data_IF_541709044062
#
_entry.id   IF_541709044062
#
_cell.length_a   1.000
_cell.length_b   1.000
_cell.length_c   1.000
_cell.angle_alpha   90.00
_cell.angle_beta   90.00
_cell.angle_gamma   90.00
#
_symmetry.space_group_name_H-M   'P 1'
#
loop_
_entity.id
_entity.type
_entity.pdbx_description
1 polymer ?
#
# COMPACT_ATOMS: atom_id res chain seq x y z
N UNK A 1 -21.22 -17.18 -7.88
CA UNK A 1 -20.57 -16.13 -6.60
C UNK A 1 -19.17 -15.69 -6.50
N UNK A 2 -19.19 -14.83 -7.25
CA UNK A 2 -17.71 -14.02 -6.58
C UNK A 2 -18.08 -13.08 -5.63
N UNK A 3 -17.20 -13.43 -4.35
CA UNK A 3 -16.94 -12.65 -3.20
C UNK A 3 -16.39 -11.19 -3.38
N UNK A 4 -16.90 -10.42 -3.16
CA UNK A 4 -16.31 -8.86 -3.17
C UNK A 4 -14.71 -8.90 -1.73
N UNK A 5 -13.81 -8.69 -2.58
CA UNK A 5 -12.57 -8.31 -1.42
C UNK A 5 -12.76 -7.62 -0.77
N UNK A 6 -12.29 -7.35 0.61
CA UNK A 6 -12.73 -6.11 1.03
C UNK A 6 -11.52 -5.21 1.32
N UNK A 7 -11.23 -4.10 0.62
CA UNK A 7 -9.88 -3.02 0.33
C UNK A 7 -9.26 -2.52 1.65
N UNK A 8 -9.41 -3.21 2.49
CA UNK A 8 -9.10 -2.52 3.96
C UNK A 8 -8.19 -4.15 4.65
N UNK A 9 -8.06 -5.27 3.78
CA UNK A 9 -7.37 -6.55 3.93
C UNK A 9 -6.03 -6.34 3.50
N UNK A 10 -6.03 -4.74 3.53
CA UNK A 10 -4.45 -4.63 3.05
C UNK A 10 -4.05 -3.27 3.93
N UNK A 11 -4.16 -2.52 4.80
CA UNK A 11 -4.02 -2.07 6.12
C UNK A 11 -3.42 -2.24 7.01
N UNK A 12 -2.78 -3.75 6.90
CA UNK A 12 -2.22 -4.85 7.57
C UNK A 12 -0.76 -3.93 8.44
N UNK A 13 -1.00 -4.46 9.74
CA UNK A 13 0.66 -4.10 10.27
C UNK A 13 1.66 -4.56 9.61
N UNK A 14 2.03 -4.01 8.44
CA UNK A 14 3.51 -4.48 7.52
C UNK A 14 4.49 -4.47 8.30
N UNK A 15 4.92 -5.68 8.61
CA UNK A 15 6.09 -5.74 9.87
C UNK A 15 6.21 -6.67 10.69
N UNK A 16 4.68 -7.23 11.00
CA UNK A 16 4.10 -7.61 12.78
C UNK A 16 3.20 -8.68 12.89
N UNK A 17 2.51 -9.44 11.56
CA UNK A 17 1.80 -10.10 11.72
C UNK A 17 1.77 -11.53 12.69
N UNK A 18 1.49 -10.92 14.20
CA UNK A 18 1.47 -12.59 15.33
C UNK A 18 1.28 -13.90 14.58
N UNK A 19 0.39 -13.72 13.73
CA UNK A 19 -0.49 -15.19 13.07
C UNK A 19 1.06 -15.74 12.32
N UNK A 20 1.80 -14.83 11.77
CA UNK A 20 3.47 -15.88 11.29
C UNK A 20 3.75 -16.02 12.49
N UNK A 21 4.10 -15.52 13.18
CA UNK A 21 4.79 -16.37 14.79
C UNK A 21 4.35 -17.46 14.94
N UNK A 22 2.79 -17.54 15.71
CA UNK A 22 2.22 -18.80 16.04
C UNK A 22 2.23 -20.18 14.94
N UNK A 23 2.41 -19.95 13.63
CA UNK A 23 2.49 -20.63 12.40
C UNK A 23 4.30 -21.47 12.28
N UNK A 24 5.08 -20.22 12.63
CA UNK A 24 6.80 -20.92 13.27
C UNK A 24 6.55 -21.96 14.63
N UNK A 25 6.24 -21.33 15.06
CA UNK A 25 6.08 -21.89 16.61
C UNK A 25 5.62 -23.72 16.05
N UNK A 26 4.45 -23.21 16.03
CA UNK A 26 3.94 -24.90 16.04
C UNK A 26 4.23 -25.17 14.53
N UNK A 27 4.99 -24.73 13.94
CA UNK A 27 5.88 -25.42 12.63
C UNK A 27 6.93 -24.91 11.76
N UNK A 28 8.21 -24.77 12.70
CA UNK A 28 9.43 -24.16 12.36
C UNK A 28 10.13 -24.40 10.71
N UNK A 29 9.97 -25.50 10.62
CA UNK A 29 10.33 -26.27 8.82
C UNK A 29 9.10 -25.34 7.79
N UNK A 30 8.28 -24.60 8.06
CA UNK A 30 7.44 -23.71 7.16
C UNK A 30 8.03 -23.29 6.25
N UNK A 31 8.79 -23.13 5.34
CA UNK A 31 9.37 -22.34 4.00
C UNK A 31 8.72 -21.15 4.37
N UNK A 32 7.04 -20.43 4.13
CA UNK A 32 6.21 -20.03 4.30
C UNK A 32 6.12 -19.06 5.06
N UNK A 33 6.30 -19.68 6.20
CA UNK A 33 6.33 -18.45 7.88
C UNK A 33 7.66 -18.00 7.10
N UNK A 34 8.48 -19.00 7.24
CA UNK A 34 10.20 -18.30 7.16
C UNK A 34 10.29 -17.41 6.03
N UNK A 35 10.12 -17.48 4.60
CA UNK A 35 9.64 -16.12 4.20
C UNK A 35 9.07 -14.64 4.94
N UNK A 36 7.77 -15.67 5.24
CA UNK A 36 6.74 -14.22 5.43
C UNK A 36 7.83 -13.63 6.45
N UNK A 37 8.26 -14.15 7.84
CA UNK A 37 9.03 -13.60 8.86
C UNK A 37 10.21 -12.89 8.21
N UNK A 38 10.97 -13.18 7.23
CA UNK A 38 11.86 -12.56 6.82
C UNK A 38 11.65 -11.56 5.81
N UNK A 39 10.57 -11.12 5.13
CA UNK A 39 10.12 -10.07 4.29
C UNK A 39 9.67 -9.11 5.35
N UNK A 40 9.23 -9.33 6.49
CA UNK A 40 8.58 -8.54 7.49
C UNK A 40 10.14 -7.60 7.86
N UNK A 41 11.08 -8.49 8.38
CA UNK A 41 12.51 -8.15 8.88
C UNK A 41 13.37 -6.85 7.82
N UNK A 42 12.96 -7.33 6.65
CA UNK A 42 13.48 -6.93 5.44
C UNK A 42 12.88 -5.33 5.05
N UNK A 43 11.90 -5.41 5.48
CA UNK A 43 11.41 -3.67 4.98
C UNK A 43 11.31 -2.86 5.87
N UNK A 44 11.69 -3.09 7.22
CA UNK A 44 12.11 -1.48 8.23
C UNK A 44 13.61 -1.51 8.47
N UNK A 45 14.38 -2.63 7.90
CA UNK A 45 15.72 -2.47 7.52
C UNK A 45 16.43 -1.38 6.50
N UNK A 46 15.64 -1.08 5.32
CA UNK A 46 15.43 -0.70 3.87
C UNK A 46 15.10 0.45 3.35
N UNK A 47 14.57 1.22 4.43
CA UNK A 47 14.56 2.53 3.96
C UNK A 47 15.26 3.53 4.66
N UNK A 48 16.47 4.30 4.11
CA UNK A 48 17.34 4.86 4.39
C UNK A 48 16.36 6.38 4.93
N UNK A 49 16.80 6.98 5.71
CA UNK A 49 15.81 8.91 5.63
C UNK A 49 16.20 9.57 4.84
N UNK A 50 14.87 9.64 4.07
CA UNK A 50 14.74 10.47 2.79
C UNK A 50 15.62 11.64 2.93
N UNK A 51 16.99 11.41 2.27
CA UNK A 51 18.22 12.55 2.29
C UNK A 51 17.62 13.96 1.58
N UNK A 52 16.83 13.69 0.71
CA UNK A 52 16.10 14.61 0.21
C UNK A 52 15.35 15.90 0.76
N UNK A 53 16.01 16.56 1.63
CA UNK A 53 15.87 17.49 2.14
C UNK A 53 14.81 18.48 1.23
N UNK A 54 13.68 18.98 1.63
CA UNK A 54 13.24 19.99 0.81
C UNK A 54 13.76 21.27 0.92
N UNK A 55 15.46 21.45 1.37
CA UNK A 55 16.32 22.59 1.84
C UNK A 55 16.06 23.67 1.03
N UNK A 56 14.86 23.97 0.12
CA UNK A 56 14.73 24.92 -1.03
C UNK A 56 13.82 24.88 -1.29
N UNK A 57 12.31 24.56 -1.53
CA UNK A 57 11.14 24.81 -1.18
C UNK A 57 10.25 24.60 -0.41
N UNK A 58 10.37 26.61 0.14
CA UNK A 58 9.03 26.83 0.79
C UNK A 58 8.03 26.96 -0.05
N UNK A 59 7.80 26.98 -0.80
CA UNK A 59 6.10 26.77 -1.18
C UNK A 59 5.87 25.32 -1.82
N UNK A 60 4.28 25.28 -1.16
CA UNK A 60 4.02 23.97 -2.11
C UNK A 60 4.26 23.54 -3.38
N UNK A 61 4.81 22.03 -3.73
CA UNK A 61 4.86 22.36 -4.78
C UNK A 61 3.78 22.32 -6.17
N UNK A 62 4.07 22.95 -7.42
CA UNK A 62 3.31 23.38 -8.03
C UNK A 62 2.19 22.16 -8.25
N UNK A 63 0.97 22.41 -8.06
CA UNK A 63 -0.45 21.85 -8.52
C UNK A 63 -0.07 20.97 -9.45
N UNK A 64 -0.43 19.75 -9.85
CA UNK A 64 -0.67 19.29 -11.20
C UNK A 64 -1.78 19.26 -11.38
N UNK A 65 -2.20 20.96 -11.83
CA UNK A 65 -3.35 21.31 -12.59
C UNK A 65 -4.22 20.17 -12.54
N UNK A 66 -4.48 20.25 -11.59
CA UNK A 66 -6.19 19.94 -10.96
C UNK A 66 -7.43 21.12 -11.74
N UNK A 67 -7.73 20.45 -12.30
CA UNK A 67 -8.98 20.85 -12.84
C UNK A 67 -10.29 20.59 -12.71
N UNK A 68 -10.78 20.87 -12.24
CA UNK A 68 -12.47 20.64 -11.22
C UNK A 68 -13.37 20.60 -12.42
N UNK A 69 -13.36 20.71 -13.47
CA UNK A 69 -14.42 21.06 -14.37
C UNK A 69 -14.10 19.54 -15.64
N UNK A 70 -12.36 19.45 -15.60
CA UNK A 70 -12.24 18.13 -16.81
C UNK A 70 -12.40 16.85 -15.80
N UNK A 71 -11.93 16.96 -14.24
CA UNK A 71 -12.15 16.04 -13.29
C UNK A 71 -14.09 15.50 -13.45
N UNK A 72 -14.62 16.44 -13.05
CA UNK A 72 -16.36 16.32 -13.32
C UNK A 72 -16.17 15.86 -14.50
N UNK A 73 -15.76 16.15 -15.65
CA UNK A 73 -16.38 15.50 -17.13
C UNK A 73 -15.86 13.82 -17.10
N UNK A 74 -14.71 13.39 -17.06
CA UNK A 74 -13.95 12.19 -16.84
C UNK A 74 -14.86 11.52 -15.82
N UNK A 75 -15.21 11.91 -14.94
CA UNK A 75 -15.79 11.40 -13.87
C UNK A 75 -17.35 10.41 -14.54
N UNK A 76 -18.11 11.66 -15.06
CA UNK A 76 -19.28 11.11 -15.76
C UNK A 76 -19.18 10.26 -16.99
N UNK A 77 -17.75 10.45 -17.88
CA UNK A 77 -17.57 9.67 -18.78
C UNK A 77 -17.66 8.24 -18.24
N UNK A 78 -16.31 8.13 -17.12
CA UNK A 78 -16.34 7.07 -17.00
C UNK A 78 -17.36 6.42 -16.08
N UNK A 79 -18.62 6.64 -15.63
CA UNK A 79 -19.66 6.30 -14.80
C UNK A 79 -20.45 5.64 -16.34
N UNK A 80 -20.89 6.67 -17.11
CA UNK A 80 -21.56 6.07 -18.34
C UNK A 80 -20.75 4.86 -19.09
N UNK A 81 -19.43 4.82 -19.07
CA UNK A 81 -18.56 3.92 -19.15
C UNK A 81 -18.87 2.34 -18.72
N UNK A 82 -19.38 2.30 -17.66
CA UNK A 82 -19.21 1.45 -16.22
C UNK A 82 -21.26 0.47 -16.60
N UNK A 83 -21.74 1.73 -17.04
CA UNK A 83 -23.32 1.35 -17.37
C UNK A 83 -23.54 0.43 -18.63
N UNK A 84 -22.40 0.10 -19.37
CA UNK A 84 -22.54 0.14 -20.55
C UNK A 84 -22.09 -1.84 -21.17
#
# INVERSE_FOLDING_TARGET
>A
MTEPRDPTTGRGDAGTDTSIEERLEKNPESKQARLDRALDESMDASDPPATTQPIHSHQAPASSGYDAEKEKQMAEEKARQQDA
#
